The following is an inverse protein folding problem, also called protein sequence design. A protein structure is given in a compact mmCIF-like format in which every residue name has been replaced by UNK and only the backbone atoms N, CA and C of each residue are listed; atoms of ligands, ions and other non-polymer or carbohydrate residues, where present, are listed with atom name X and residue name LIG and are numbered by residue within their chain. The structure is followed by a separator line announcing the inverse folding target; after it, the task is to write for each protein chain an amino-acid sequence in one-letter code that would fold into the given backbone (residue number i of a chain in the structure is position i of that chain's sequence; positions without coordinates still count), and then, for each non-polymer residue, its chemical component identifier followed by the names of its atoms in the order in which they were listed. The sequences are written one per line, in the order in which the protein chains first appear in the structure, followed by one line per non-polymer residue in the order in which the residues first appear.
data_IF_504888733195
#
_entry.id   IF_504888733195
#
_cell.length_a   1.000
_cell.length_b   1.000
_cell.length_c   1.000
_cell.angle_alpha   90.00
_cell.angle_beta   90.00
_cell.angle_gamma   90.00
#
_symmetry.space_group_name_H-M   'P 1'
#
loop_
_entity.id
_entity.type
_entity.pdbx_description
1 polymer ?
#
# COMPACT_ATOMS: atom_id res chain seq x y z
N UNK A 1 12.29 1.82 -24.32
CA UNK A 1 11.11 1.67 -23.26
C UNK A 1 9.98 2.02 -23.75
N UNK A 2 9.16 2.02 -24.29
CA UNK A 2 7.88 2.50 -25.04
C UNK A 2 7.19 3.18 -23.82
N UNK A 3 6.52 4.17 -24.02
CA UNK A 3 6.06 5.13 -22.76
C UNK A 3 4.61 5.23 -22.59
N UNK A 4 4.31 3.78 -23.19
CA UNK A 4 2.81 3.38 -23.25
C UNK A 4 1.77 3.32 -21.84
N UNK A 5 2.82 2.80 -20.94
CA UNK A 5 1.93 2.43 -19.51
C UNK A 5 2.29 3.43 -18.18
N UNK A 6 2.69 4.97 -18.87
CA UNK A 6 3.40 5.95 -18.26
C UNK A 6 1.71 6.39 -17.17
N UNK A 7 0.96 6.02 -17.63
CA UNK A 7 -0.29 6.64 -16.50
C UNK A 7 -0.50 5.51 -15.18
N UNK A 8 -0.22 4.06 -15.90
CA UNK A 8 0.06 3.23 -14.86
C UNK A 8 0.60 3.31 -13.74
N UNK A 9 1.89 3.43 -14.49
CA UNK A 9 2.80 4.01 -13.40
C UNK A 9 2.87 4.97 -12.16
N UNK A 10 2.06 5.98 -13.18
CA UNK A 10 1.67 6.99 -12.11
C UNK A 10 1.12 6.73 -11.32
N UNK A 11 -0.23 6.15 -11.17
CA UNK A 11 -1.38 5.13 -10.68
C UNK A 11 -1.14 4.41 -9.71
N UNK A 12 0.30 3.88 -10.12
CA UNK A 12 0.57 2.81 -8.87
C UNK A 12 1.68 3.48 -7.93
N UNK A 13 2.31 4.73 -8.23
CA UNK A 13 2.83 5.16 -7.18
C UNK A 13 1.90 6.34 -6.55
N UNK A 14 0.72 6.92 -7.02
CA UNK A 14 -0.26 7.63 -6.64
C UNK A 14 -1.03 6.56 -5.46
N UNK A 15 -1.20 5.52 -5.24
CA UNK A 15 -1.62 4.31 -5.01
C UNK A 15 -0.95 4.06 -3.77
N UNK A 16 0.78 4.04 -3.88
CA UNK A 16 1.19 4.36 -2.37
C UNK A 16 1.26 5.36 -1.84
N UNK A 17 1.43 6.51 -2.06
CA UNK A 17 1.30 7.89 -1.83
C UNK A 17 0.11 7.76 -0.69
N UNK A 18 -1.04 7.56 -1.43
CA UNK A 18 -2.60 7.49 -0.49
C UNK A 18 -2.46 6.51 0.58
N UNK A 19 -2.11 5.48 0.48
CA UNK A 19 -1.87 4.54 1.34
C UNK A 19 -1.04 5.36 2.72
N UNK A 20 -0.02 5.96 2.36
CA UNK A 20 0.95 6.26 3.43
C UNK A 20 -0.12 7.47 4.15
N UNK A 21 -0.66 8.19 3.28
CA UNK A 21 -1.28 9.32 4.10
C UNK A 21 -2.74 9.07 4.86
N UNK A 22 -3.31 7.85 4.56
CA UNK A 22 -4.08 7.10 4.97
C UNK A 22 -3.94 6.46 6.18
N UNK A 23 -2.47 6.14 6.34
CA UNK A 23 -1.84 5.29 7.95
C UNK A 23 -1.44 6.87 8.36
N UNK A 24 -1.07 7.74 7.87
CA UNK A 24 -1.02 8.41 9.10
C UNK A 24 -2.25 9.19 9.61
N UNK A 25 -3.04 9.01 8.73
CA UNK A 25 -4.40 10.01 9.63
C UNK A 25 -4.86 9.23 9.96
N UNK A 26 -4.89 7.88 10.16
CA UNK A 26 -5.82 6.46 10.80
C UNK A 26 -4.80 6.76 11.88
N UNK A 27 -3.58 6.65 11.76
CA UNK A 27 -2.73 6.69 13.30
C UNK A 27 -3.36 8.03 14.33
N UNK A 28 -2.84 9.01 13.64
CA UNK A 28 -3.63 10.34 14.14
C UNK A 28 -5.30 10.06 14.82
N UNK A 29 -6.02 9.90 13.96
CA UNK A 29 -7.59 9.46 14.37
C UNK A 29 -7.45 7.93 15.69
N UNK A 30 -6.43 7.79 15.54
CA UNK A 30 -6.76 6.36 16.76
C UNK A 30 -6.15 7.33 17.50
N UNK A 31 -5.18 7.85 17.88
CA UNK A 31 -4.78 8.54 18.84
C UNK A 31 -5.87 9.57 19.30
N UNK A 32 -6.17 10.56 18.70
CA UNK A 32 -7.31 11.48 18.74
C UNK A 32 -8.05 10.93 20.06
N UNK A 33 -8.55 9.35 19.47
CA UNK A 33 -9.80 8.92 19.87
C UNK A 33 -9.51 8.29 21.24
N UNK A 34 -8.35 7.82 21.57
CA UNK A 34 -7.72 7.56 22.87
C UNK A 34 -8.36 8.56 23.94
N UNK A 35 -7.20 9.93 23.08
CA UNK A 35 -7.03 11.12 23.92
C UNK A 35 -8.58 11.47 24.39
N UNK A 36 -9.20 12.07 23.38
CA UNK A 36 -10.87 12.39 23.96
C UNK A 36 -11.23 11.42 24.47
N UNK A 37 -11.31 9.72 24.79
CA UNK A 37 -12.30 9.18 25.22
C UNK A 37 -11.47 9.43 26.94
N UNK A 38 -10.11 9.32 26.84
CA UNK A 38 -9.52 9.56 28.23
C UNK A 38 -9.79 10.82 29.31
N UNK A 39 -10.00 11.91 28.39
CA UNK A 39 -10.66 13.26 29.17
C UNK A 39 -11.59 13.58 29.21
N UNK A 40 -12.58 13.21 28.24
CA UNK A 40 -14.07 13.28 28.71
C UNK A 40 -14.51 12.93 29.90
N UNK A 41 -15.49 13.84 30.19
CA UNK A 41 -16.21 13.50 31.73
C UNK A 41 -17.17 12.42 31.40
N UNK A 42 -17.73 12.07 32.50
CA UNK A 42 -18.56 10.97 32.76
C UNK A 42 -19.46 10.75 31.81
N UNK A 43 -19.97 11.62 31.17
CA UNK A 43 -21.42 12.33 29.90
C UNK A 43 -21.21 11.06 28.54
N UNK A 44 -19.88 10.66 28.44
CA UNK A 44 -19.51 9.92 27.43
C UNK A 44 -19.33 8.15 27.68
N UNK A 45 -19.33 7.91 29.38
CA UNK A 45 -19.04 6.63 29.29
C UNK A 45 -20.33 6.44 29.64
N UNK A 46 -20.84 4.89 28.99
CA UNK A 46 -21.94 4.31 29.31
C UNK A 46 -21.36 3.58 31.06
N UNK A 47 -22.14 4.28 32.27
CA UNK A 47 -21.90 3.40 33.39
C UNK A 47 -21.42 2.26 33.67
N UNK A 48 -20.45 1.30 33.81
CA UNK A 48 -19.95 0.43 34.17
C UNK A 48 -19.17 -0.47 32.75
N UNK A 49 -19.31 0.53 31.69
CA UNK A 49 -17.82 0.16 30.27
C UNK A 49 -16.80 1.23 30.07
N UNK A 50 -15.93 1.19 31.13
CA UNK A 50 -14.46 1.97 30.78
C UNK A 50 -13.54 1.63 29.86
N UNK A 51 -14.09 0.48 29.13
CA UNK A 51 -13.48 0.02 28.26
C UNK A 51 -13.65 0.24 26.55
N UNK A 52 -14.64 1.32 26.58
CA UNK A 52 -15.35 1.74 25.11
C UNK A 52 -14.25 2.11 24.04
N UNK A 53 -13.06 3.44 24.96
CA UNK A 53 -12.47 4.08 23.75
C UNK A 53 -10.97 3.77 23.43
N UNK A 54 -10.78 2.77 24.09
CA UNK A 54 -9.23 2.09 24.10
C UNK A 54 -9.71 0.71 22.77
N UNK A 55 -10.99 0.31 23.06
CA UNK A 55 -11.47 -0.57 22.44
C UNK A 55 -11.44 -0.14 20.98
N UNK A 56 -12.43 0.92 21.01
CA UNK A 56 -12.11 2.04 19.67
C UNK A 56 -11.21 2.22 18.95
N UNK A 57 -10.13 2.68 19.56
CA UNK A 57 -8.73 2.99 19.41
C UNK A 57 -7.96 2.09 18.98
N UNK A 58 -7.91 0.74 19.46
CA UNK A 58 -7.43 -0.01 18.34
C UNK A 58 -8.38 -0.72 17.38
N UNK A 59 -9.41 -0.68 17.34
CA UNK A 59 -10.38 -1.13 16.16
C UNK A 59 -10.09 0.10 15.08
N UNK A 60 -9.74 0.95 15.35
CA UNK A 60 -9.43 2.36 14.42
C UNK A 60 -7.98 2.19 13.86
N UNK A 61 -7.02 1.68 14.85
CA UNK A 61 -5.70 1.17 14.17
C UNK A 61 -5.89 -0.18 13.88
N UNK A 62 -5.79 -0.96 13.80
CA UNK A 62 -6.16 -2.08 12.94
C UNK A 62 -6.92 -1.93 11.83
N UNK A 63 -8.01 -1.46 11.47
CA UNK A 63 -8.49 -1.10 10.45
C UNK A 63 -7.63 -0.27 9.32
N UNK A 64 -6.68 0.85 10.28
CA UNK A 64 -5.97 1.44 9.11
C UNK A 64 -5.07 0.96 8.70
N UNK A 65 -4.56 0.22 9.97
CA UNK A 65 -3.07 -0.67 9.36
C UNK A 65 -3.77 -1.98 8.04
N UNK A 66 -4.90 -2.54 8.23
CA UNK A 66 -5.40 -3.46 7.32
C UNK A 66 -5.99 -2.85 5.54
N UNK A 67 -6.17 -1.59 5.84
CA UNK A 67 -6.87 -0.35 4.99
C UNK A 67 -5.30 0.10 4.06
N UNK A 68 -4.51 0.31 5.15
CA UNK A 68 -2.96 0.79 4.30
C UNK A 68 -2.45 -0.53 3.55
N UNK A 69 -2.97 -1.45 3.91
CA UNK A 69 -1.85 -3.03 3.20
C UNK A 69 -2.72 -2.87 2.21
N UNK A 70 -4.25 -3.03 2.05
CA UNK A 70 -4.64 -3.29 0.91
C UNK A 70 -4.54 -2.31 -0.46
N UNK A 71 -4.70 -0.94 0.33
CA UNK A 71 -4.26 0.44 -1.06
C UNK A 71 -2.60 -0.08 -1.50
N UNK A 72 -1.63 -0.31 -0.58
CA UNK A 72 -0.76 -0.47 -0.89
C UNK A 72 -0.18 -1.53 -1.84
N UNK A 73 -1.05 -2.91 -1.47
CA UNK A 73 -0.66 -3.90 -2.39
C UNK A 73 -1.27 -3.85 -3.84
N UNK A 74 -2.60 -2.62 -4.04
CA UNK A 74 -2.83 -2.39 -5.29
C UNK A 74 -2.16 -1.76 -6.16
N UNK A 75 -0.81 -0.90 -5.32
CA UNK A 75 0.19 0.07 -6.14
C UNK A 75 0.78 -1.16 -6.64
N UNK A 76 1.18 -1.58 -5.54
CA UNK A 76 2.44 -3.23 -5.86
C UNK A 76 2.02 -3.86 -7.03
N UNK A 77 0.59 -4.69 -6.91
CA UNK A 77 -0.09 -5.07 -8.05
C UNK A 77 0.29 -4.32 -9.56
N UNK A 78 -0.29 -3.05 -10.03
CA UNK A 78 0.37 -2.39 -10.84
C UNK A 78 1.38 -2.40 -11.49
N UNK A 79 2.49 -1.96 -10.27
CA UNK A 79 4.01 -2.46 -10.73
C UNK A 79 4.57 -3.98 -11.39
N UNK A 80 3.43 -5.13 -10.15
CA UNK A 80 3.94 -5.88 -10.55
C UNK A 80 3.20 -6.22 -12.34
N UNK A 81 2.27 -6.05 -12.68
CA UNK A 81 2.06 -6.34 -13.85
C UNK A 81 2.35 -5.41 -15.11
N UNK A 82 3.05 -4.63 -15.10
CA UNK A 82 3.93 -3.70 -15.66
C UNK A 82 5.53 -4.68 -15.83
N UNK A 83 5.69 -5.16 -14.99
CA UNK A 83 6.98 -5.83 -14.86
C UNK A 83 6.92 -7.12 -16.00
N UNK A 84 5.53 -7.63 -15.36
CA UNK A 84 5.53 -9.00 -16.33
C UNK A 84 4.77 -8.58 -18.00
N UNK A 85 4.53 -7.72 -18.14
CA UNK A 85 4.17 -6.96 -19.82
C UNK A 85 5.33 -6.60 -20.51
N UNK A 86 6.64 -6.27 -19.57
CA UNK A 86 7.76 -6.07 -19.99
C UNK A 86 8.96 -7.05 -20.29
N UNK A 87 8.64 -7.77 -19.60
CA UNK A 87 9.67 -9.24 -19.68
C UNK A 87 8.32 -10.07 -20.58
N UNK A 88 7.52 -10.35 -20.97
CA UNK A 88 6.71 -10.94 -21.89
C UNK A 88 6.97 -10.48 -23.54
N UNK A 89 7.28 -9.35 -23.22
CA UNK A 89 7.53 -7.99 -24.61
C UNK A 89 8.80 -8.66 -24.92
N UNK A 90 9.33 -8.61 -23.95
CA UNK A 90 11.22 -8.80 -24.56
C UNK A 90 11.43 -10.26 -24.48
N UNK A 91 10.39 -11.04 -24.25
CA UNK A 91 10.60 -12.44 -24.22
C UNK A 91 10.17 -12.60 -25.71
N UNK A 92 9.30 -11.96 -26.06
CA UNK A 92 8.42 -12.18 -27.48
C UNK A 92 9.56 -11.60 -28.64
N UNK A 93 10.16 -10.38 -28.42
CA UNK A 93 11.54 -9.87 -29.51
C UNK A 93 12.27 -10.78 -29.59
N UNK A 94 12.86 -11.43 -28.06
CA UNK A 94 13.98 -13.24 -28.14
C UNK A 94 13.44 -13.82 -29.37
N UNK A 95 12.32 -14.41 -28.96
CA UNK A 95 11.72 -15.53 -29.85
C UNK A 95 11.92 -14.96 -31.59
N UNK A 96 11.38 -13.76 -31.67
CA UNK A 96 11.22 -13.48 -32.95
C UNK A 96 12.74 -13.01 -33.85
N UNK A 97 13.63 -13.28 -33.22
CA UNK A 97 15.12 -13.16 -33.45
C UNK A 97 15.26 -11.28 -33.70
N UNK A 98 14.05 -10.25 -33.04
CA UNK A 98 14.23 -9.49 -33.05
C UNK A 98 15.36 -8.35 -31.78
N UNK A 99 15.82 -9.05 -31.26
CA UNK A 99 16.32 -8.97 -30.08
C UNK A 99 17.76 -9.67 -29.87
N UNK A 100 19.00 -9.05 -29.68
CA UNK A 100 19.97 -9.94 -29.39
C UNK A 100 20.07 -10.56 -28.12
N UNK A 101 20.04 -11.81 -27.83
CA UNK A 101 20.56 -12.21 -26.46
C UNK A 101 21.57 -12.10 -26.15
N UNK A 102 21.59 -11.66 -24.55
CA UNK A 102 22.63 -10.92 -24.06
C UNK A 102 23.19 -12.26 -23.98
N UNK A 103 24.95 -11.96 -23.74
CA UNK A 103 25.95 -13.53 -23.51
C UNK A 103 25.49 -13.60 -22.08
N UNK A 104 26.13 -15.02 -22.00
CA UNK A 104 25.44 -15.56 -20.42
C UNK A 104 26.73 -14.67 -19.23
N UNK A 105 26.00 -14.36 -18.24
CA UNK A 105 27.18 -13.87 -17.16
C UNK A 105 28.30 -14.47 -16.70
N UNK A 106 29.45 -14.11 -16.95
CA UNK A 106 30.35 -14.72 -16.21
C UNK A 106 30.37 -15.37 -14.90
N UNK A 107 31.00 -16.46 -14.65
CA UNK A 107 31.04 -17.57 -13.72
C UNK A 107 31.82 -16.43 -12.38
N UNK A 108 30.82 -16.41 -11.19
CA UNK A 108 31.48 -15.66 -10.21
C UNK A 108 32.42 -16.59 -9.81
N UNK A 109 33.97 -16.18 -9.42
CA UNK A 109 34.79 -17.17 -9.32
C UNK A 109 34.98 -17.03 -7.67
#
# INVERSE_FOLDING_TARGET
MEKRFRVLRFLGLLYKILAWIVLVLGILAAIATVVIGATADEMLTVPGLPVVPMVGGLGILLGTVFYFVLLYAVGELIHLGLAIEENTRETAYYLRGEATIPPPPEPVR
#
